data_IF_838933833620
#
_entry.id   IF_838933833620
#
_cell.length_a   1.000
_cell.length_b   1.000
_cell.length_c   1.000
_cell.angle_alpha   90.00
_cell.angle_beta   90.00
_cell.angle_gamma   90.00
#
_symmetry.space_group_name_H-M   'P 1'
#
loop_
_entity.id
_entity.type
_entity.pdbx_description
1 polymer ?
#
# COMPACT_ATOMS: atom_id res chain seq x y z
N UNK A 1 -28.13 -15.92 16.17
CA UNK A 1 -27.34 -15.83 14.80
C UNK A 1 -26.30 -15.98 14.50
N UNK A 2 -25.86 -16.32 13.29
CA UNK A 2 -24.85 -16.69 12.68
C UNK A 2 -23.81 -15.48 12.03
N UNK A 3 -23.02 -14.97 13.05
CA UNK A 3 -21.70 -14.43 12.39
C UNK A 3 -20.83 -14.76 11.60
N UNK A 4 -21.65 -15.13 10.67
CA UNK A 4 -20.39 -14.86 9.70
C UNK A 4 -20.31 -13.94 9.20
N UNK A 5 -18.80 -13.48 9.44
CA UNK A 5 -18.63 -11.65 8.29
C UNK A 5 -18.09 -12.61 6.96
N UNK A 6 -18.70 -12.78 6.02
CA UNK A 6 -18.00 -13.12 4.43
C UNK A 6 -17.34 -12.16 4.52
N UNK A 7 -15.56 -12.09 5.02
CA UNK A 7 -14.52 -11.58 4.76
C UNK A 7 -14.04 -12.46 3.37
N UNK A 8 -14.24 -11.74 2.44
CA UNK A 8 -13.29 -12.62 1.40
C UNK A 8 -11.54 -11.89 1.68
N UNK A 9 -10.96 -12.43 2.77
CA UNK A 9 -9.76 -12.51 2.94
C UNK A 9 -8.76 -11.12 3.15
N UNK A 10 -9.46 -10.25 3.78
CA UNK A 10 -8.85 -8.80 3.37
C UNK A 10 -9.17 -8.24 5.27
N UNK A 11 -8.54 -8.41 6.47
CA UNK A 11 -8.48 -7.27 7.44
C UNK A 11 -7.46 -6.49 7.58
N UNK A 12 -8.19 -5.25 8.00
CA UNK A 12 -7.29 -3.46 8.15
C UNK A 12 -6.75 -3.91 9.31
N UNK A 13 -5.61 -3.80 9.27
CA UNK A 13 -5.08 -3.06 10.77
C UNK A 13 -4.62 -1.71 10.82
N UNK A 14 -5.25 -1.30 12.14
CA UNK A 14 -5.14 -0.14 12.65
C UNK A 14 -3.56 -0.04 13.63
N UNK A 15 -2.41 1.01 12.82
CA UNK A 15 -1.56 1.08 13.57
C UNK A 15 -1.18 2.64 14.23
N UNK A 16 -1.36 2.71 15.40
CA UNK A 16 -0.76 3.64 16.17
C UNK A 16 0.40 3.78 16.31
N UNK A 17 1.16 4.62 15.95
CA UNK A 17 2.60 4.66 16.67
C UNK A 17 2.77 5.76 17.29
N UNK A 18 3.03 6.00 18.68
CA UNK A 18 3.07 6.96 19.62
C UNK A 18 4.55 7.10 20.36
N UNK A 19 5.11 8.59 20.44
CA UNK A 19 6.24 8.92 20.97
C UNK A 19 6.62 8.04 22.66
N UNK A 20 7.36 6.63 22.86
CA UNK A 20 7.69 6.57 24.23
C UNK A 20 8.49 7.56 24.66
N UNK A 21 8.57 7.58 26.41
CA UNK A 21 9.49 8.03 27.37
C UNK A 21 10.79 7.72 26.87
N UNK A 22 11.05 6.68 26.74
CA UNK A 22 12.78 6.26 26.33
C UNK A 22 13.03 6.68 24.49
N UNK A 23 13.61 7.95 24.70
CA UNK A 23 13.96 8.44 23.45
C UNK A 23 14.78 7.65 21.59
N UNK A 24 14.28 5.82 22.12
CA UNK A 24 15.17 5.07 21.58
C UNK A 24 14.19 4.35 20.86
N UNK A 25 13.44 4.42 21.23
CA UNK A 25 11.71 3.39 21.15
C UNK A 25 10.17 3.97 20.51
N UNK A 26 9.36 3.59 19.51
CA UNK A 26 7.91 4.22 19.59
C UNK A 26 7.36 2.81 20.30
N UNK A 27 6.25 3.36 21.06
CA UNK A 27 5.17 2.22 21.39
C UNK A 27 4.27 2.30 20.45
N UNK A 28 3.72 1.03 19.97
CA UNK A 28 3.47 0.50 18.82
C UNK A 28 2.28 0.05 18.68
N UNK A 29 0.41 0.53 19.00
CA UNK A 29 -0.78 -0.21 19.27
C UNK A 29 -1.50 -0.85 17.94
N UNK A 30 -1.62 -1.79 17.79
CA UNK A 30 -1.95 -2.69 16.57
C UNK A 30 -3.31 -3.42 17.05
N UNK A 31 -4.24 -2.87 16.50
CA UNK A 31 -6.02 -3.30 16.50
C UNK A 31 -6.47 -3.69 15.12
N UNK A 32 -6.36 -4.86 14.58
CA UNK A 32 -7.35 -5.35 13.40
C UNK A 32 -8.15 -4.85 13.82
N UNK A 33 -9.28 -4.21 12.48
CA UNK A 33 -10.13 -3.60 12.22
C UNK A 33 -11.11 -4.25 11.02
N UNK A 34 -12.05 -4.94 11.25
CA UNK A 34 -12.94 -5.79 10.02
C UNK A 34 -14.22 -4.99 9.38
N UNK A 35 -14.68 -4.62 8.72
CA UNK A 35 -15.97 -3.86 8.27
C UNK A 35 -16.78 -5.59 8.02
N UNK A 36 -17.91 -4.92 8.61
CA UNK A 36 -19.04 -6.15 8.38
C UNK A 36 -20.15 -5.68 7.28
N UNK A 37 -20.10 -6.00 6.11
CA UNK A 37 -21.02 -5.43 4.81
C UNK A 37 -22.96 -5.75 5.31
N UNK A 38 -23.05 -7.03 6.19
CA UNK A 38 -24.36 -7.04 6.36
C UNK A 38 -24.73 -6.36 7.19
N UNK A 39 -24.46 -5.95 8.47
CA UNK A 39 -24.60 -4.82 9.38
C UNK A 39 -24.04 -3.62 9.30
N UNK A 40 -22.99 -3.33 8.13
CA UNK A 40 -22.66 -2.12 7.86
C UNK A 40 -21.77 -1.71 8.81
N UNK A 41 -21.01 -2.05 9.55
CA UNK A 41 -20.70 -1.80 10.59
C UNK A 41 -19.31 -2.66 10.75
N UNK A 42 -18.19 -1.50 11.64
CA UNK A 42 -16.99 -1.96 11.93
C UNK A 42 -16.73 -2.49 13.42
N UNK A 43 -15.83 -3.71 13.41
CA UNK A 43 -15.47 -4.29 14.35
C UNK A 43 -14.06 -4.40 14.82
N UNK A 44 -13.67 -4.29 15.79
CA UNK A 44 -12.02 -4.75 16.51
C UNK A 44 -11.83 -5.47 16.98
N UNK A 45 -10.38 -6.52 16.42
CA UNK A 45 -10.25 -7.94 17.21
C UNK A 45 -9.50 -7.40 18.77
N UNK A 46 -10.17 -8.06 19.78
CA UNK A 46 -9.16 -8.24 20.80
C UNK A 46 -9.08 -9.36 21.56
N UNK A 47 -7.80 -9.63 21.70
CA UNK A 47 -7.38 -10.84 22.59
C UNK A 47 -7.26 -10.54 24.29
N UNK A 48 -6.84 -11.44 24.91
CA UNK A 48 -6.25 -10.84 26.05
C UNK A 48 -4.95 -10.49 26.72
N UNK A 49 -5.09 -9.53 27.44
CA UNK A 49 -3.56 -9.11 27.87
C UNK A 49 -3.56 -10.32 28.97
N UNK A 50 -2.10 -10.40 29.92
CA UNK A 50 -1.56 -11.63 30.62
C UNK A 50 -2.12 -11.14 32.39
N UNK A 51 -3.03 -9.92 32.46
CA UNK A 51 -3.55 -10.07 33.59
C UNK A 51 -5.41 -9.95 33.42
N UNK A 52 -5.33 -10.49 31.95
CA UNK A 52 -6.86 -11.32 31.70
C UNK A 52 -7.63 -10.26 31.28
N UNK A 53 -7.44 -9.09 30.74
CA UNK A 53 -8.10 -7.79 30.27
C UNK A 53 -8.08 -7.88 28.93
N UNK A 54 -9.39 -7.70 28.03
CA UNK A 54 -9.52 -7.63 26.52
C UNK A 54 -8.20 -6.47 26.07
N UNK A 55 -7.46 -6.62 25.83
CA UNK A 55 -6.27 -5.99 25.21
C UNK A 55 -6.66 -6.04 23.44
N UNK A 56 -5.33 -4.93 22.85
CA UNK A 56 -4.82 -4.84 21.50
C UNK A 56 -3.67 -5.64 21.53
N UNK A 57 -3.08 -5.96 20.60
CA UNK A 57 -2.03 -6.67 20.24
C UNK A 57 -0.58 -5.72 19.74
N UNK A 58 -0.62 -4.62 20.86
CA UNK A 58 0.69 -3.88 21.23
C UNK A 58 1.87 -4.22 21.45
N UNK A 59 2.85 -3.72 20.80
CA UNK A 59 4.32 -3.70 20.90
C UNK A 59 4.74 -2.71 20.79
N UNK A 60 6.30 -3.15 21.32
CA UNK A 60 7.17 -2.07 21.11
C UNK A 60 7.89 -2.02 19.87
N UNK A 61 7.78 -1.34 19.19
CA UNK A 61 8.75 -0.83 18.26
C UNK A 61 9.80 -0.07 17.99
N UNK A 62 10.95 -0.50 17.38
CA UNK A 62 12.22 0.42 17.36
C UNK A 62 12.18 1.62 16.35
N UNK A 63 12.83 2.44 17.09
CA UNK A 63 13.24 3.55 16.47
C UNK A 63 13.71 3.24 14.70
N UNK A 64 13.22 3.74 13.52
CA UNK A 64 13.52 3.55 12.44
C UNK A 64 12.75 2.02 11.90
N UNK A 65 11.80 1.21 12.69
CA UNK A 65 10.98 0.15 11.96
C UNK A 65 9.48 0.49 11.20
N UNK A 66 9.54 -0.08 9.88
CA UNK A 66 8.03 0.49 9.27
C UNK A 66 6.98 -0.06 9.74
N UNK A 67 6.01 0.85 9.79
CA UNK A 67 4.54 0.11 10.46
C UNK A 67 3.56 -0.76 10.13
N UNK A 68 4.40 -1.20 8.91
CA UNK A 68 3.90 -2.49 8.43
C UNK A 68 4.39 -3.73 8.74
N UNK A 69 5.84 -3.57 8.99
CA UNK A 69 6.66 -4.99 9.80
C UNK A 69 6.15 -5.09 10.98
N UNK A 70 5.55 -3.45 12.34
CA UNK A 70 5.22 -3.63 13.52
C UNK A 70 3.98 -4.15 13.31
N UNK A 71 2.86 -3.81 12.41
CA UNK A 71 1.69 -4.12 12.02
C UNK A 71 1.65 -6.11 12.38
N UNK A 72 2.85 -6.27 11.17
CA UNK A 72 2.57 -7.93 10.95
C UNK A 72 3.32 -8.86 12.06
N UNK A 73 4.42 -8.07 13.04
CA UNK A 73 4.86 -8.59 13.98
C UNK A 73 4.51 -8.62 15.28
N UNK A 74 3.43 -8.15 15.89
CA UNK A 74 2.09 -7.55 16.42
C UNK A 74 1.20 -8.98 16.00
N UNK A 75 -0.01 -8.89 14.73
CA UNK A 75 -0.44 -9.84 14.94
C UNK A 75 -0.04 -11.87 15.23
N UNK A 76 1.15 -11.54 14.26
CA UNK A 76 2.34 -13.56 14.60
C UNK A 76 2.24 -13.32 16.14
N UNK A 77 3.11 -12.43 16.29
CA UNK A 77 2.77 -13.07 18.23
C UNK A 77 1.95 -13.17 18.53
N UNK A 78 0.57 -12.09 18.65
CA UNK A 78 -0.91 -11.78 19.33
C UNK A 78 -1.32 -12.84 18.99
N UNK A 79 -1.15 -13.72 18.01
CA UNK A 79 -2.24 -14.56 17.15
C UNK A 79 -2.02 -16.29 17.12
N UNK A 80 -0.60 -16.05 17.68
CA UNK A 80 0.21 -17.49 17.43
C UNK A 80 -0.06 -17.22 15.73
N UNK A 81 0.83 -16.96 15.19
CA UNK A 81 1.22 -16.95 13.55
C UNK A 81 0.02 -17.13 12.57
N UNK A 82 -1.48 -16.95 13.19
CA UNK A 82 -2.71 -17.15 12.28
C UNK A 82 -2.82 -16.34 11.09
N UNK A 83 -1.78 -14.80 11.13
CA UNK A 83 -1.94 -14.20 10.07
C UNK A 83 -0.51 -13.92 9.10
N UNK A 84 -1.12 -14.12 7.77
CA UNK A 84 -0.28 -14.32 6.62
C UNK A 84 -0.08 -13.13 5.56
N UNK A 85 1.22 -12.32 5.55
CA UNK A 85 1.18 -11.69 4.85
C UNK A 85 0.51 -10.45 4.40
N UNK A 86 1.17 -9.38 4.99
CA UNK A 86 0.93 -7.78 4.78
C UNK A 86 1.47 -7.39 3.38
N UNK A 87 -0.13 -7.03 2.80
CA UNK A 87 -0.05 -5.76 1.57
C UNK A 87 0.96 -5.25 0.99
N UNK A 88 0.27 -3.89 2.02
CA UNK A 88 1.66 -3.04 2.08
C UNK A 88 0.79 -1.98 2.93
N UNK A 89 1.58 -1.25 3.79
CA UNK A 89 0.90 0.06 4.84
C UNK A 89 1.32 1.10 3.79
N UNK A 90 0.36 2.11 3.90
CA UNK A 90 0.56 3.96 3.31
C UNK A 90 0.82 4.40 4.90
N UNK A 91 1.83 5.60 4.58
CA UNK A 91 1.80 6.36 5.91
C UNK A 91 0.79 7.31 5.78
N UNK A 92 -0.11 7.58 6.87
CA UNK A 92 -1.59 7.83 6.92
C UNK A 92 -1.58 8.36 8.56
N UNK A 93 -2.10 9.89 8.06
CA UNK A 93 -1.86 10.90 8.81
C UNK A 93 -1.41 11.22 10.28
N UNK A 94 -0.73 12.30 10.33
CA UNK A 94 -0.65 12.49 11.93
C UNK A 94 -1.68 12.86 12.61
N UNK A 95 -1.90 12.34 13.85
CA UNK A 95 -2.92 12.81 14.26
C UNK A 95 -3.27 14.20 15.17
N UNK A 96 -3.95 15.14 16.07
CA UNK A 96 -3.97 15.99 16.80
C UNK A 96 -2.85 16.16 17.66
N UNK A 97 -2.58 14.92 18.14
CA UNK A 97 -1.88 14.63 19.38
C UNK A 97 -0.13 14.63 18.87
N UNK A 98 0.31 14.67 16.95
CA UNK A 98 1.63 14.50 16.66
C UNK A 98 1.93 12.96 16.54
N UNK A 99 0.86 11.76 16.87
CA UNK A 99 1.14 10.49 16.68
C UNK A 99 0.99 9.65 15.33
N UNK A 100 1.55 8.66 14.80
CA UNK A 100 1.14 8.50 13.32
C UNK A 100 0.11 7.23 13.07
N UNK A 101 -0.91 7.95 12.44
CA UNK A 101 -1.66 6.57 12.12
C UNK A 101 -1.96 5.57 10.94
N UNK A 102 -0.78 4.81 10.94
CA UNK A 102 -0.40 3.94 9.93
C UNK A 102 -1.93 3.00 9.59
N UNK A 103 -2.05 2.92 8.51
CA UNK A 103 -3.34 1.71 7.86
C UNK A 103 -2.78 0.73 6.99
N UNK A 104 -2.60 -0.35 7.51
CA UNK A 104 -2.06 -1.31 7.08
C UNK A 104 -3.29 -2.65 6.40
N UNK A 105 -3.03 -2.99 5.37
CA UNK A 105 -3.95 -4.30 4.75
C UNK A 105 -3.27 -5.74 5.29
N UNK A 106 -4.01 -6.48 6.02
CA UNK A 106 -3.73 -7.51 6.23
C UNK A 106 -4.33 -8.63 5.37
N UNK A 107 -3.62 -9.87 5.27
CA UNK A 107 -4.53 -10.88 4.81
C UNK A 107 -4.83 -11.82 5.58
N UNK A 108 -6.23 -12.43 6.02
CA UNK A 108 -6.72 -13.23 7.17
C UNK A 108 -7.10 -14.36 6.48
N UNK A 109 -6.40 -15.54 7.00
CA UNK A 109 -7.00 -17.25 7.02
C UNK A 109 -7.03 -17.91 8.11
N UNK A 110 -8.24 -17.55 8.44
CA UNK A 110 -8.76 -18.39 9.49
C UNK A 110 -8.27 -19.96 9.69
N UNK A 111 -7.74 -20.85 10.57
CA UNK A 111 -7.90 -22.21 10.79
C UNK A 111 -8.96 -22.32 12.14
N UNK A 112 -9.78 -22.82 12.70
CA UNK A 112 -10.96 -22.85 13.76
C UNK A 112 -10.06 -22.03 14.98
N UNK A 113 -10.58 -21.32 15.60
CA UNK A 113 -11.75 -21.27 16.58
C UNK A 113 -12.33 -19.78 17.29
N UNK A 114 -12.45 -19.18 16.09
CA UNK A 114 -13.49 -17.73 16.45
C UNK A 114 -14.84 -18.16 17.24
N UNK A 115 -14.14 -18.05 18.95
CA UNK A 115 -15.43 -18.13 19.36
C UNK A 115 -16.52 -17.56 19.46
N UNK A 116 -17.74 -18.01 19.49
CA UNK A 116 -19.31 -17.27 19.00
C UNK A 116 -19.00 -16.05 20.47
N UNK A 117 -19.89 -14.80 19.97
CA UNK A 117 -19.81 -13.95 21.19
C UNK A 117 -20.47 -15.10 22.08
N UNK A 118 -20.54 -14.92 23.35
CA UNK A 118 -21.29 -15.72 24.48
C UNK A 118 -20.80 -17.08 24.68
N UNK A 119 -18.96 -17.54 24.43
CA UNK A 119 -18.91 -18.48 24.78
C UNK A 119 -18.28 -18.62 26.16
N UNK A 120 -17.66 -19.74 26.84
CA UNK A 120 -16.83 -19.44 27.73
C UNK A 120 -14.90 -19.27 27.38
N UNK A 121 -15.02 -17.99 27.26
CA UNK A 121 -13.10 -17.50 26.69
C UNK A 121 -12.18 -17.80 27.67
N UNK A 122 -11.04 -18.60 27.05
CA UNK A 122 -9.49 -18.25 27.42
C UNK A 122 -9.05 -17.80 26.82
N UNK A 123 -7.46 -17.85 27.51
CA UNK A 123 -6.54 -16.51 27.80
C UNK A 123 -6.22 -16.80 25.63
N UNK A 124 -6.62 -17.99 25.10
CA UNK A 124 -6.40 -18.03 23.60
C UNK A 124 -7.43 -18.23 22.86
N UNK A 125 -8.58 -17.33 23.63
CA UNK A 125 -9.78 -16.47 22.00
C UNK A 125 -9.72 -15.22 22.32
N UNK A 126 -9.87 -15.05 20.59
CA UNK A 126 -10.00 -13.63 20.34
C UNK A 126 -11.40 -13.85 19.56
N UNK A 127 -11.99 -12.12 19.95
CA UNK A 127 -13.19 -11.77 19.58
C UNK A 127 -13.19 -10.60 18.65
N UNK A 128 -14.32 -10.34 17.84
CA UNK A 128 -14.62 -9.83 17.03
C UNK A 128 -15.79 -8.56 17.44
N UNK A 129 -14.99 -7.26 18.49
CA UNK A 129 -16.35 -6.80 18.84
C UNK A 129 -16.78 -5.23 17.87
N UNK A 130 -18.38 -5.29 18.06
CA UNK A 130 -18.22 -3.80 16.71
C UNK A 130 -17.95 -2.82 17.78
N UNK A 131 -17.66 -1.90 16.76
CA UNK A 131 -17.37 -0.26 17.39
C UNK A 131 -18.51 0.49 18.11
N UNK A 132 -19.42 0.41 17.84
CA UNK A 132 -20.95 0.64 18.11
C UNK A 132 -20.81 0.50 19.67
N UNK A 133 -20.38 -1.04 20.00
CA UNK A 133 -20.57 -1.33 21.57
C UNK A 133 -19.42 -0.58 22.30
N UNK A 134 -18.59 0.44 22.06
CA UNK A 134 -17.76 1.43 22.72
C UNK A 134 -18.42 2.85 22.85
N UNK A 135 -19.22 2.93 22.35
CA UNK A 135 -19.85 4.55 21.80
C UNK A 135 -20.13 5.52 22.72
N UNK A 136 -20.19 5.18 23.96
CA UNK A 136 -20.80 5.21 25.24
C UNK A 136 -19.81 5.28 26.41
N UNK A 137 -18.87 7.08 26.87
CA UNK A 137 -18.09 6.98 27.77
C UNK A 137 -18.24 6.01 29.42
N UNK A 138 -19.66 5.28 29.23
CA UNK A 138 -19.64 5.64 30.75
C UNK A 138 -20.42 3.73 30.69
N UNK A 139 -20.16 3.05 29.41
CA UNK A 139 -20.72 1.68 29.29
C UNK A 139 -19.75 0.69 29.00
N UNK A 140 -18.69 0.73 29.19
CA UNK A 140 -17.57 -0.15 29.11
C UNK A 140 -17.55 -1.41 30.53
N UNK A 141 -18.81 -1.21 30.87
CA UNK A 141 -19.03 -2.31 32.02
C UNK A 141 -20.14 -3.95 31.35
N UNK A 142 -20.31 -2.76 30.03
CA UNK A 142 -21.41 -4.05 28.81
C UNK A 142 -20.82 -5.24 28.85
N UNK A 143 -21.34 -5.93 29.23
CA UNK A 143 -21.30 -7.90 29.41
C UNK A 143 -21.54 -7.97 27.64
N UNK A 144 -20.67 -8.75 27.40
CA UNK A 144 -20.93 -10.02 25.91
C UNK A 144 -22.46 -10.63 26.42
N UNK A 145 -22.82 -11.42 25.10
CA UNK A 145 -24.28 -11.26 24.92
C UNK A 145 -24.80 -12.59 26.20
N UNK A 146 -23.59 -13.17 26.90
CA UNK A 146 -23.85 -14.00 27.85
C UNK A 146 -23.62 -13.49 29.05
N UNK A 147 -23.29 -12.46 29.24
CA UNK A 147 -23.10 -12.05 30.28
C UNK A 147 -21.83 -11.38 31.07
N UNK A 148 -20.47 -11.88 30.23
CA UNK A 148 -19.57 -11.81 30.60
C UNK A 148 -18.87 -10.57 30.31
N UNK A 149 -18.62 -9.81 31.39
CA UNK A 149 -17.59 -8.49 31.39
C UNK A 149 -16.73 -8.42 30.15
N UNK A 150 -16.91 -7.35 29.31
CA UNK A 150 -15.61 -6.93 28.72
C UNK A 150 -14.58 -6.32 29.72
N UNK A 151 -13.80 -6.54 30.65
CA UNK A 151 -12.53 -5.74 31.16
C UNK A 151 -12.25 -5.09 29.96
N UNK A 152 -11.83 -4.33 29.27
CA UNK A 152 -11.21 -3.38 28.14
C UNK A 152 -9.91 -2.80 29.04
N UNK A 153 -8.45 -3.02 28.22
CA UNK A 153 -7.16 -2.28 28.84
C UNK A 153 -7.44 -0.71 28.58
N UNK A 154 -7.13 -0.10 29.61
CA UNK A 154 -6.84 1.34 29.17
C UNK A 154 -6.46 1.93 27.92
N UNK A 155 -5.46 1.34 27.96
CA UNK A 155 -5.02 1.76 26.50
C UNK A 155 -5.68 1.51 25.30
N UNK A 156 -6.70 0.15 25.26
CA UNK A 156 -7.99 0.04 24.05
C UNK A 156 -8.86 1.01 24.05
N UNK A 157 -9.53 1.59 25.68
CA UNK A 157 -10.16 2.71 25.74
C UNK A 157 -9.71 3.64 24.87
N UNK A 158 -8.35 3.96 25.93
CA UNK A 158 -8.21 5.42 24.96
C UNK A 158 -7.91 5.81 23.30
N UNK A 159 -7.47 4.32 22.84
CA UNK A 159 -7.39 4.39 21.36
C UNK A 159 -8.74 4.33 20.58
N UNK A 160 -9.52 3.73 20.92
CA UNK A 160 -10.76 3.55 20.85
C UNK A 160 -11.24 5.62 20.81
N UNK A 161 -11.68 6.05 22.09
CA UNK A 161 -12.08 7.10 22.33
C UNK A 161 -11.26 8.37 21.47
N UNK A 162 -9.97 8.42 21.43
CA UNK A 162 -9.69 9.06 20.57
C UNK A 162 -8.99 9.45 19.18
N UNK A 163 -8.48 7.84 18.94
CA UNK A 163 -8.04 7.75 17.11
C UNK A 163 -9.12 6.81 16.55
N UNK A 164 -10.18 5.94 16.68
CA UNK A 164 -10.90 5.34 16.31
C UNK A 164 -11.72 5.59 14.99
N UNK A 165 -12.37 6.75 15.62
CA UNK A 165 -13.55 7.39 14.65
C UNK A 165 -12.57 8.57 13.60
N UNK A 166 -11.40 8.95 14.31
CA UNK A 166 -10.23 9.48 13.01
C UNK A 166 -9.93 8.01 11.13
N UNK A 167 -9.73 7.06 12.02
CA UNK A 167 -9.87 6.19 11.16
C UNK A 167 -10.49 5.52 10.77
N UNK A 168 -12.05 5.48 11.02
CA UNK A 168 -13.22 5.00 10.63
C UNK A 168 -13.63 6.57 9.69
N UNK A 169 -13.25 7.32 9.96
CA UNK A 169 -13.92 8.36 8.91
C UNK A 169 -12.97 8.45 7.52
N UNK A 170 -11.82 8.31 7.57
CA UNK A 170 -10.81 8.13 6.44
C UNK A 170 -11.02 5.96 6.12
N UNK A 171 -11.31 5.29 6.63
CA UNK A 171 -11.51 4.58 5.96
C UNK A 171 -12.99 4.03 4.88
N UNK A 172 -14.25 5.13 5.93
CA UNK A 172 -15.08 5.04 5.53
C UNK A 172 -15.22 6.18 4.15
N UNK A 173 -14.21 7.54 3.98
CA UNK A 173 -13.82 7.88 3.01
C UNK A 173 -13.45 7.06 1.57
N UNK A 174 -12.69 6.33 2.45
CA UNK A 174 -11.50 5.52 1.15
C UNK A 174 -12.72 4.64 0.20
N UNK A 175 -13.51 4.02 1.10
CA UNK A 175 -14.72 3.09 0.47
C UNK A 175 -15.53 4.16 0.00
N UNK A 176 -16.38 5.02 0.40
CA UNK A 176 -16.88 6.02 -0.22
C UNK A 176 -16.82 6.39 -1.95
N UNK A 177 -15.29 6.65 -1.89
CA UNK A 177 -14.68 6.95 -2.95
C UNK A 177 -14.33 6.17 -4.04
N UNK A 178 -14.69 4.43 -3.57
CA UNK A 178 -14.22 3.60 -4.06
C UNK A 178 -15.79 3.47 -4.94
N UNK A 179 -16.93 3.61 -4.17
CA UNK A 179 -18.26 3.79 -4.53
C UNK A 179 -18.51 4.42 -5.76
N UNK A 180 -18.09 5.70 -5.26
CA UNK A 180 -17.99 6.91 -6.70
C UNK A 180 -17.34 6.65 -8.20
N UNK A 181 -16.05 5.83 -7.99
CA UNK A 181 -15.40 4.86 -8.97
C UNK A 181 -15.89 3.82 -9.44
N UNK A 182 -16.71 3.05 -8.50
CA UNK A 182 -17.60 1.61 -8.93
C UNK A 182 -18.82 1.99 -10.21
N UNK A 183 -19.27 3.31 -10.02
CA UNK A 183 -20.07 3.38 -11.14
C UNK A 183 -19.26 3.79 -12.18
N UNK A 184 -18.39 3.74 -12.48
CA UNK A 184 -17.58 3.87 -14.03
C UNK A 184 -17.23 2.55 -14.37
N UNK A 185 -16.59 1.70 -13.53
CA UNK A 185 -16.12 0.22 -14.09
C UNK A 185 -16.89 -0.86 -13.30
N UNK A 186 -17.98 -1.27 -13.83
CA UNK A 186 -18.06 -2.38 -13.47
C UNK A 186 -17.45 -3.07 -14.24
N UNK A 187 -17.00 -4.30 -13.67
CA UNK A 187 -16.28 -5.54 -14.36
C UNK A 187 -14.94 -6.42 -12.89
N UNK A 188 -14.86 -6.40 -11.80
CA UNK A 188 -13.73 -6.89 -11.05
C UNK A 188 -14.29 -8.36 -11.06
N UNK A 189 -13.59 -9.37 -12.33
CA UNK A 189 -13.43 -10.65 -12.31
C UNK A 189 -12.44 -10.83 -11.62
N UNK A 190 -12.10 -11.81 -10.77
CA UNK A 190 -10.56 -11.70 -10.05
C UNK A 190 -9.75 -11.39 -10.81
N UNK A 191 -8.65 -10.77 -10.19
CA UNK A 191 -7.40 -10.14 -10.44
C UNK A 191 -7.19 -11.37 -11.95
N UNK A 192 -6.93 -10.75 -13.18
CA UNK A 192 -6.72 -11.18 -14.29
C UNK A 192 -5.49 -11.24 -14.42
N UNK A 193 -4.74 -12.45 -14.20
CA UNK A 193 -2.51 -12.21 -14.62
C UNK A 193 -2.60 -11.46 -15.87
N UNK A 194 -2.10 -10.43 -15.71
CA UNK A 194 -1.07 -10.11 -17.22
C UNK A 194 -0.53 -11.21 -18.27
N UNK A 195 -0.02 -12.08 -17.22
CA UNK A 195 0.00 -13.67 -18.25
C UNK A 195 -0.90 -14.65 -18.34
N UNK A 196 -0.51 -15.11 -20.07
CA UNK A 196 -1.27 -15.64 -20.65
C UNK A 196 -1.90 -15.59 -21.23
N UNK A 197 -2.26 -13.95 -21.18
CA UNK A 197 -3.30 -12.97 -22.58
C UNK A 197 -3.03 -13.37 -23.99
N UNK A 198 -3.89 -13.62 -24.91
CA UNK A 198 -2.76 -13.87 -26.21
C UNK A 198 -3.06 -12.92 -26.52
N UNK A 199 -2.15 -12.99 -27.20
CA UNK A 199 -1.44 -11.97 -28.29
C UNK A 199 -1.14 -10.73 -27.09
N UNK A 200 -0.58 -10.72 -26.29
CA UNK A 200 0.05 -10.08 -25.80
C UNK A 200 1.24 -9.86 -25.80
N UNK A 201 2.23 -8.72 -25.64
CA UNK A 201 3.70 -8.43 -26.21
C UNK A 201 4.12 -8.16 -24.73
N UNK A 202 4.95 -8.83 -24.09
CA UNK A 202 5.92 -8.87 -22.86
C UNK A 202 7.39 -7.94 -23.80
N UNK A 203 7.98 -7.45 -22.65
CA UNK A 203 9.37 -6.01 -22.52
C UNK A 203 9.84 -6.55 -21.59
N UNK A 204 11.06 -6.41 -20.91
CA UNK A 204 11.47 -5.45 -19.85
C UNK A 204 13.03 -6.35 -20.63
N UNK A 205 13.76 -7.43 -21.09
CA UNK A 205 14.77 -7.59 -20.92
C UNK A 205 15.63 -7.08 -21.97
N UNK A 206 17.00 -6.47 -21.77
CA UNK A 206 17.86 -5.77 -23.12
C UNK A 206 18.24 -6.72 -24.29
N UNK A 207 18.27 -6.55 -25.42
CA UNK A 207 18.92 -6.94 -26.44
C UNK A 207 16.96 -8.09 -27.15
N UNK A 208 16.33 -7.72 -26.10
CA UNK A 208 15.11 -8.54 -26.80
C UNK A 208 13.70 -7.44 -27.46
N UNK A 209 13.19 -8.11 -28.62
CA UNK A 209 12.27 -7.07 -28.87
C UNK A 209 11.24 -6.27 -28.10
N UNK A 210 11.18 -4.97 -28.29
CA UNK A 210 10.50 -4.02 -27.58
C UNK A 210 11.29 -3.74 -26.37
N UNK A 211 11.81 -3.80 -26.03
CA UNK A 211 13.27 -3.48 -24.90
C UNK A 211 13.18 -1.90 -24.94
N UNK A 212 12.82 -0.98 -25.98
CA UNK A 212 12.93 0.02 -26.02
C UNK A 212 11.68 0.35 -25.58
N UNK A 213 10.47 -0.11 -25.17
CA UNK A 213 9.04 0.12 -24.18
C UNK A 213 9.72 0.63 -23.05
N UNK A 214 10.68 0.05 -22.52
CA UNK A 214 11.23 0.02 -20.51
C UNK A 214 11.23 1.49 -21.17
N UNK A 215 11.46 2.28 -19.66
CA UNK A 215 11.53 3.39 -18.98
C UNK A 215 13.11 3.41 -19.16
N UNK A 216 14.25 2.53 -18.75
CA UNK A 216 15.04 2.71 -18.46
C UNK A 216 15.89 2.65 -20.26
N UNK A 217 15.06 2.59 -21.24
CA UNK A 217 15.56 1.98 -22.58
C UNK A 217 16.65 3.66 -23.18
N UNK A 218 17.81 3.46 -23.64
CA UNK A 218 18.48 3.93 -23.60
C UNK A 218 18.82 4.22 -25.51
N UNK A 219 19.32 5.61 -25.87
CA UNK A 219 19.44 5.56 -27.35
C UNK A 219 18.21 6.83 -27.96
N UNK A 220 17.30 6.88 -27.12
CA UNK A 220 15.95 7.44 -27.31
C UNK A 220 16.12 8.89 -26.34
N UNK A 221 16.84 10.09 -26.81
CA UNK A 221 16.58 11.06 -25.50
C UNK A 221 15.59 11.80 -26.32
N UNK A 222 15.07 12.45 -25.38
CA UNK A 222 14.04 13.90 -25.74
C UNK A 222 14.10 14.73 -24.70
N UNK A 223 13.59 16.06 -25.11
CA UNK A 223 13.21 17.13 -24.57
C UNK A 223 12.40 17.31 -23.78
N UNK A 224 12.51 17.95 -22.78
CA UNK A 224 11.08 17.79 -21.64
C UNK A 224 11.20 19.23 -20.89
N UNK A 225 10.30 19.73 -20.25
CA UNK A 225 10.42 21.26 -19.59
C UNK A 225 12.24 22.00 -20.22
N UNK A 226 12.60 22.06 -21.02
CA UNK A 226 13.66 22.59 -21.42
C UNK A 226 14.77 21.79 -21.38
N UNK A 227 14.97 20.64 -20.53
CA UNK A 227 16.22 19.92 -20.70
C UNK A 227 16.35 18.57 -21.04
N UNK A 228 17.25 18.47 -21.86
CA UNK A 228 17.19 17.11 -22.23
C UNK A 228 17.60 15.71 -21.46
N UNK A 229 17.11 14.58 -21.67
CA UNK A 229 17.17 13.54 -20.84
C UNK A 229 17.50 12.21 -22.00
N UNK A 230 18.32 11.42 -21.57
CA UNK A 230 18.25 10.19 -22.38
C UNK A 230 17.51 9.10 -21.66
N UNK A 231 17.25 8.86 -21.04
CA UNK A 231 15.61 7.70 -20.42
C UNK A 231 14.58 9.02 -19.77
N UNK A 232 13.49 8.28 -19.74
CA UNK A 232 12.09 8.13 -19.31
C UNK A 232 12.69 7.66 -17.85
N UNK A 233 13.18 7.61 -17.14
CA UNK A 233 14.10 6.52 -16.13
C UNK A 233 14.14 8.38 -15.31
N UNK A 234 15.82 8.70 -16.06
CA UNK A 234 16.00 9.42 -15.71
C UNK A 234 14.97 11.02 -15.25
N UNK A 235 14.71 11.25 -16.10
CA UNK A 235 13.38 12.40 -15.75
C UNK A 235 12.47 11.98 -14.59
N UNK A 236 11.67 11.20 -14.70
CA UNK A 236 11.18 10.41 -13.67
C UNK A 236 11.54 10.49 -12.03
N UNK A 237 12.83 10.01 -11.93
CA UNK A 237 13.73 10.47 -11.08
C UNK A 237 13.97 12.24 -10.47
N UNK A 238 14.51 12.91 -11.35
CA UNK A 238 14.57 13.95 -11.24
C UNK A 238 13.37 14.85 -10.90
N UNK A 239 12.08 14.35 -11.16
CA UNK A 239 11.22 14.77 -11.17
C UNK A 239 10.82 14.50 -9.30
N UNK A 240 11.24 14.00 -8.55
CA UNK A 240 11.15 13.95 -7.84
C UNK A 240 11.52 14.84 -6.31
N UNK A 241 12.69 15.62 -7.29
CA UNK A 241 13.04 16.77 -6.48
C UNK A 241 13.48 18.20 -7.09
N UNK A 242 12.23 18.52 -7.59
CA UNK A 242 12.06 19.80 -8.44
C UNK A 242 12.24 20.82 -7.62
N UNK A 243 11.84 20.81 -5.84
CA UNK A 243 12.05 21.64 -5.13
C UNK A 243 13.11 21.95 -4.75
N UNK A 244 13.96 20.80 -4.77
CA UNK A 244 15.72 20.69 -4.56
C UNK A 244 16.57 20.68 -5.61
N UNK A 245 17.00 21.75 -6.09
CA UNK A 245 17.33 21.58 -7.86
C UNK A 245 19.16 21.44 -7.70
N UNK A 246 19.88 21.17 -6.23
CA UNK A 246 20.61 20.28 -6.40
C UNK A 246 20.74 19.50 -7.10
N UNK A 247 19.67 18.37 -6.46
CA UNK A 247 19.62 16.78 -6.77
C UNK A 247 19.00 16.80 -7.88
N UNK A 248 18.15 17.70 -8.33
CA UNK A 248 17.35 17.47 -9.27
C UNK A 248 18.50 17.74 -10.72
N UNK A 249 19.11 18.71 -10.97
CA UNK A 249 20.74 18.76 -11.55
C UNK A 249 21.61 18.22 -11.40
N UNK A 250 21.72 17.12 -10.48
CA UNK A 250 22.88 16.17 -10.27
C UNK A 250 22.00 14.90 -11.46
N UNK A 251 20.98 14.89 -11.34
CA UNK A 251 20.12 13.23 -11.78
C UNK A 251 20.20 13.93 -13.28
N UNK A 252 19.73 15.44 -13.70
CA UNK A 252 19.42 15.80 -15.20
C UNK A 252 21.07 15.44 -15.68
N UNK A 253 22.15 15.38 -15.20
CA UNK A 253 23.58 15.84 -15.41
C UNK A 253 24.20 14.64 -15.61
N UNK A 254 23.74 13.50 -15.07
CA UNK A 254 24.08 12.27 -15.51
C UNK A 254 23.84 11.32 -17.02
N UNK A 255 25.20 10.97 -17.62
CA UNK A 255 25.94 10.12 -18.67
C UNK A 255 25.43 8.93 -18.89
N UNK A 256 25.49 8.28 -19.59
CA UNK A 256 25.85 6.86 -19.45
C UNK A 256 27.25 6.46 -19.71
N UNK A 257 28.06 5.92 -18.88
CA UNK A 257 29.41 5.61 -19.13
C UNK A 257 29.92 3.92 -18.59
N UNK A 258 30.83 3.55 -18.48
CA UNK A 258 31.40 2.52 -17.80
C UNK A 258 30.53 1.87 -16.59
N UNK A 259 30.57 2.69 -16.06
CA UNK A 259 29.82 2.96 -14.33
C UNK A 259 28.32 3.07 -14.40
N UNK A 260 27.25 2.81 -15.15
CA UNK A 260 25.91 2.66 -15.88
C UNK A 260 25.38 3.21 -16.70
N UNK A 261 24.19 3.12 -16.89
CA UNK A 261 23.49 3.82 -17.78
C UNK A 261 22.95 5.27 -17.13
N UNK A 262 22.96 6.23 -18.11
CA UNK A 262 21.78 7.61 -17.15
C UNK A 262 20.69 7.27 -16.23
N UNK A 263 19.65 6.21 -16.87
CA UNK A 263 19.07 5.72 -16.30
C UNK A 263 18.94 5.24 -15.03
N UNK A 264 19.93 4.31 -14.63
CA UNK A 264 20.36 3.67 -13.75
C UNK A 264 21.26 4.18 -12.54
N UNK A 265 21.80 5.04 -12.62
CA UNK A 265 22.59 5.92 -12.44
C UNK A 265 21.65 7.24 -11.59
N UNK A 266 20.52 7.61 -11.78
CA UNK A 266 19.02 8.37 -11.60
C UNK A 266 18.49 7.51 -10.79
N UNK A 267 18.18 6.40 -11.02
CA UNK A 267 17.44 5.89 -9.96
C UNK A 267 18.29 5.63 -8.55
N UNK A 268 19.90 5.08 -8.46
CA UNK A 268 20.20 4.81 -7.43
C UNK A 268 20.69 5.71 -6.76
N UNK A 269 20.76 7.22 -7.06
CA UNK A 269 21.03 8.31 -6.71
C UNK A 269 19.85 8.62 -5.82
N UNK A 270 18.83 8.55 -6.56
CA UNK A 270 17.28 8.87 -6.02
C UNK A 270 17.06 8.08 -4.96
N UNK A 271 17.21 6.45 -5.04
CA UNK A 271 16.80 5.49 -4.09
C UNK A 271 18.00 6.45 -2.31
N UNK A 272 18.99 6.97 -2.58
CA UNK A 272 19.91 7.06 -1.73
C UNK A 272 19.43 8.41 -0.57
N UNK A 273 18.53 9.31 -2.03
CA UNK A 273 18.67 10.98 -1.31
C UNK A 273 16.74 10.42 -0.92
N UNK A 274 16.27 9.33 -1.31
CA UNK A 274 14.45 9.45 -0.95
C UNK A 274 13.66 10.14 0.10
N UNK A 275 14.34 10.44 1.48
CA UNK A 275 13.80 11.36 2.48
C UNK A 275 14.58 12.21 1.81
N UNK A 276 14.60 13.26 0.69
CA UNK A 276 14.36 14.35 0.41
C UNK A 276 13.76 14.65 -0.71
N UNK A 277 12.68 14.09 -1.62
CA UNK A 277 11.81 13.95 -2.39
C UNK A 277 10.62 13.99 -2.24
N UNK A 278 9.65 14.71 -2.71
CA UNK A 278 8.45 15.57 -2.92
C UNK A 278 8.06 14.55 -2.16
N UNK A 279 6.79 14.59 -1.28
CA UNK A 279 6.43 14.31 -0.18
C UNK A 279 4.46 13.54 -0.95
N UNK A 280 4.30 14.72 -1.92
CA UNK A 280 3.47 14.30 -2.60
C UNK A 280 3.51 13.51 -3.93
N UNK A 281 4.78 12.86 -3.94
CA UNK A 281 5.17 12.27 -5.13
C UNK A 281 4.40 10.98 -5.56
N UNK A 282 3.76 10.53 -4.67
CA UNK A 282 2.52 8.83 -5.31
C UNK A 282 1.39 10.02 -5.62
N UNK A 283 1.14 11.32 -5.81
CA UNK A 283 0.23 11.55 -6.26
C UNK A 283 -0.20 11.96 -8.10
N UNK A 284 1.80 12.12 -8.23
CA UNK A 284 2.25 13.33 -9.55
C UNK A 284 2.66 12.35 -10.43
N UNK A 285 3.10 10.93 -9.56
CA UNK A 285 4.78 9.73 -10.50
C UNK A 285 3.90 9.47 -11.82
N UNK A 286 2.54 8.86 -12.23
CA UNK A 286 2.11 8.28 -13.10
C UNK A 286 2.07 9.23 -14.22
N UNK A 287 1.28 10.92 -13.95
CA UNK A 287 1.45 11.61 -14.88
C UNK A 287 3.00 12.06 -15.27
N UNK A 288 3.98 12.16 -14.33
CA UNK A 288 5.13 12.48 -14.49
C UNK A 288 5.50 11.69 -15.62
N UNK A 289 5.33 10.11 -15.58
CA UNK A 289 6.04 9.07 -16.13
C UNK A 289 4.64 8.76 -17.61
N UNK A 290 3.48 9.85 -17.43
CA UNK A 290 2.95 9.69 -18.71
C UNK A 290 3.74 10.62 -19.56
N UNK A 291 3.85 11.63 -18.76
CA UNK A 291 4.85 13.20 -19.92
C UNK A 291 6.29 12.83 -20.23
N UNK A 292 6.91 12.01 -19.93
CA UNK A 292 7.87 11.23 -20.25
C UNK A 292 8.18 10.08 -21.11
N UNK A 293 7.24 9.79 -21.31
CA UNK A 293 6.73 8.51 -21.85
C UNK A 293 6.20 9.39 -23.62
N UNK A 294 5.55 9.92 -23.37
CA UNK A 294 5.18 10.88 -24.37
C UNK A 294 5.77 12.05 -25.08
N UNK A 295 6.63 12.72 -24.31
CA UNK A 295 7.94 13.02 -25.00
C UNK A 295 8.79 12.08 -25.69
N UNK A 296 8.96 11.21 -25.19
CA UNK A 296 10.31 10.04 -25.58
C UNK A 296 9.20 9.77 -27.16
N UNK A 297 8.31 9.12 -26.83
CA UNK A 297 7.79 8.28 -28.46
C UNK A 297 7.44 9.61 -29.37
N UNK A 298 6.79 10.81 -29.08
CA UNK A 298 6.25 11.93 -29.78
C UNK A 298 7.57 12.19 -30.38
N UNK A 299 8.92 12.47 -30.14
CA UNK A 299 10.23 13.06 -30.54
C UNK A 299 11.05 11.90 -31.50
N UNK A 300 10.32 10.85 -31.12
CA UNK A 300 11.62 9.57 -31.79
C UNK A 300 10.59 8.57 -32.77
N UNK A 301 10.52 9.00 -34.00
CA UNK A 301 9.37 8.61 -35.24
C UNK A 301 9.41 7.19 -35.44
N UNK A 302 10.56 6.48 -34.71
CA UNK A 302 10.94 4.73 -35.00
C UNK A 302 10.22 4.54 -34.36
N UNK A 303 10.19 4.93 -32.71
CA UNK A 303 9.44 4.44 -31.37
C UNK A 303 8.05 4.30 -31.56
N UNK A 304 7.68 5.83 -32.11
CA UNK A 304 6.02 6.14 -32.44
C UNK A 304 5.57 4.78 -33.05
N UNK A 305 6.55 5.32 -34.54
CA UNK A 305 5.95 3.80 -35.56
C UNK A 305 6.01 2.55 -34.78
N UNK A 306 6.96 1.97 -34.09
CA UNK A 306 7.34 0.38 -33.39
C UNK A 306 6.05 0.52 -32.04
N UNK A 307 6.01 0.90 -31.14
CA UNK A 307 4.31 1.43 -30.98
C UNK A 307 3.20 1.17 -31.42
N UNK A 308 2.77 1.95 -32.43
CA UNK A 308 1.69 1.74 -33.41
C UNK A 308 1.49 0.18 -34.18
N UNK A 309 2.77 -0.09 -34.19
CA UNK A 309 2.52 -1.22 -35.12
C UNK A 309 2.23 -2.72 -33.94
N UNK A 310 2.36 -2.52 -32.65
CA UNK A 310 1.50 -3.24 -31.80
C UNK A 310 -0.01 -3.09 -31.94
N UNK A 311 -0.43 -2.44 -32.46
CA UNK A 311 -2.26 -2.45 -32.91
C UNK A 311 -3.02 -2.17 -31.33
N UNK A 312 -3.33 -3.58 -31.31
CA UNK A 312 -4.55 -4.05 -30.28
C UNK A 312 -4.15 -4.79 -28.92
N UNK A 313 -2.67 -5.43 -29.66
CA UNK A 313 -1.82 -6.04 -28.47
C UNK A 313 -1.76 -5.52 -27.16
N UNK A 314 -2.09 -5.98 -25.90
CA UNK A 314 -1.87 -5.69 -24.52
C UNK A 314 0.05 -5.82 -24.43
N UNK A 315 0.21 -4.73 -23.71
CA UNK A 315 1.80 -4.75 -23.89
C UNK A 315 1.90 -4.75 -22.06
N UNK A 316 2.91 -5.41 -21.67
CA UNK A 316 3.20 -5.89 -20.38
C UNK A 316 4.48 -5.54 -20.51
N UNK A 317 4.86 -4.60 -19.25
CA UNK A 317 6.25 -4.81 -18.68
C UNK A 317 6.74 -6.20 -18.02
N UNK A 318 7.29 -7.08 -18.35
CA UNK A 318 7.76 -8.08 -17.94
C UNK A 318 8.39 -7.71 -16.60
N UNK A 319 8.61 -6.82 -15.77
CA UNK A 319 9.50 -7.06 -14.64
C UNK A 319 9.37 -7.81 -13.57
N UNK A 320 9.65 -8.77 -12.98
CA UNK A 320 9.79 -9.70 -11.83
C UNK A 320 9.63 -9.35 -10.77
N UNK A 321 10.26 -7.78 -10.22
CA UNK A 321 10.32 -6.98 -9.12
C UNK A 321 9.73 -5.76 -9.51
N UNK A 322 9.20 -5.17 -10.20
CA UNK A 322 8.53 -3.60 -10.17
C UNK A 322 7.33 -4.54 -9.94
N UNK A 323 6.00 -4.02 -8.72
CA UNK A 323 5.39 -4.55 -8.96
C UNK A 323 4.46 -3.11 -9.38
N UNK A 324 4.88 -2.32 -9.67
CA UNK A 324 4.13 -0.88 -9.68
C UNK A 324 3.69 -1.07 -11.56
N UNK A 325 4.99 -0.31 -12.05
CA UNK A 325 5.21 -0.03 -13.35
C UNK A 325 5.14 -1.48 -14.37
N UNK A 326 5.50 -2.93 -13.52
CA UNK A 326 5.75 -4.27 -14.26
C UNK A 326 4.39 -4.78 -13.81
N UNK A 327 4.96 -6.23 -14.33
CA UNK A 327 3.78 -7.38 -13.99
C UNK A 327 4.05 -8.01 -12.87
N UNK A 328 5.04 -7.74 -11.91
CA UNK A 328 6.05 -8.50 -10.82
C UNK A 328 5.95 -9.93 -11.22
N UNK A 329 6.39 -10.82 -10.43
CA UNK A 329 6.82 -12.08 -10.71
C UNK A 329 6.10 -13.15 -11.16
N UNK A 330 4.57 -12.78 -10.58
CA UNK A 330 3.27 -13.89 -10.91
C UNK A 330 1.79 -13.00 -11.84
N UNK A 331 3.08 -11.87 -12.73
CA UNK A 331 1.91 -11.38 -13.06
C UNK A 331 0.57 -10.44 -13.05
N UNK A 332 0.99 -10.48 -11.53
CA UNK A 332 -0.84 -9.65 -10.84
C UNK A 332 -0.31 -8.58 -10.33
N UNK A 333 1.03 -7.41 -10.72
CA UNK A 333 1.09 -6.55 -10.73
C UNK A 333 0.07 -4.89 -11.23
N UNK A 334 0.54 -4.40 -11.01
CA UNK A 334 -0.11 -3.09 -11.88
C UNK A 334 -0.24 -2.92 -13.48
N UNK A 335 1.17 -3.42 -14.27
CA UNK A 335 1.18 -3.00 -15.60
C UNK A 335 1.48 -1.63 -15.77
N UNK A 336 1.67 -0.24 -14.85
CA UNK A 336 1.22 0.56 -15.40
C UNK A 336 1.68 1.45 -16.33
N UNK A 337 3.00 1.06 -16.69
CA UNK A 337 3.47 1.03 -17.90
C UNK A 337 3.42 1.03 -19.05
N UNK A 338 3.20 -0.21 -19.31
CA UNK A 338 2.33 -0.97 -20.76
C UNK A 338 0.78 0.03 -20.54
N UNK A 339 0.32 0.01 -19.43
CA UNK A 339 -1.25 1.01 -19.71
C UNK A 339 -0.52 2.08 -20.24
N UNK A 340 0.28 2.62 -19.98
CA UNK A 340 0.28 4.33 -19.89
C UNK A 340 0.93 4.64 -21.92
N UNK A 341 2.01 3.28 -21.88
CA UNK A 341 2.68 3.03 -23.24
C UNK A 341 0.92 2.72 -24.27
N UNK A 342 0.04 1.88 -23.69
CA UNK A 342 -1.01 1.95 -24.48
C UNK A 342 -1.93 3.11 -24.98
N UNK A 343 -1.92 4.03 -23.96
CA UNK A 343 -2.80 5.47 -23.81
C UNK A 343 -2.31 5.76 -24.66
N UNK A 344 -0.65 5.77 -25.32
CA UNK A 344 -0.23 6.92 -25.75
C UNK A 344 -0.18 6.37 -27.09
N UNK A 345 -0.19 5.29 -27.19
CA UNK A 345 -0.39 4.73 -29.02
C UNK A 345 -1.59 4.98 -29.87
N UNK A 346 -1.15 5.80 -30.99
CA UNK A 346 -2.18 6.37 -31.50
C UNK A 346 -3.38 4.83 -32.82
#
# INVERSE_FOLDING_TARGET
MKFSINLKNTVVALVLLSTSLSLNCWSGRVVPVAFNKTTQEWSILLGHDPQGYWSDFSLEANKGERGDTVAQKALSIGTNGEYTNTVTGTPWAKTPQNDILHIVKVHYTPRATLKKQGSNFTKDDFVWIPVSEFAQPQDISRRLANGTPVNVSRGVKKMINTYIDQALKELNKQRTAKKTQSKSNTTSQAAQSWFGIPGAIYFYTKGKPYYEFTNFAEGYPFILNGDTWYTSEQYYQAQKFVSNKLLYNTIRDFRTDKNGSAGKKAFDFAQSHKGQADQQWNKKSLNVMLDALTAKFDQNPALDNMLSSTKKAVLVEDSPVDFFFGAGKNGTGENHLGKLLMKIRK
#
